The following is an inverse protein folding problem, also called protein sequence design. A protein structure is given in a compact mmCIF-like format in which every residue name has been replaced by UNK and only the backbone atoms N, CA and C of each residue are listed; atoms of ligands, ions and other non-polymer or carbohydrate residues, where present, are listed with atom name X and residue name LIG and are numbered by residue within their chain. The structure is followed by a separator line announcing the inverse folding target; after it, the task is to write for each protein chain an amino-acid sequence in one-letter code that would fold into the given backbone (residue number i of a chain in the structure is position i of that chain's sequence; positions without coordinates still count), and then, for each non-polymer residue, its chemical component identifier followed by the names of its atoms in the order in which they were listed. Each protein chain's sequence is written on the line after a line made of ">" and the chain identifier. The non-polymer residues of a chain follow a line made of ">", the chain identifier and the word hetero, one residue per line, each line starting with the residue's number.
data_IF_761746800413
#
_entry.id   IF_761746800413
#
_cell.length_a   1.000
_cell.length_b   1.000
_cell.length_c   1.000
_cell.angle_alpha   90.00
_cell.angle_beta   90.00
_cell.angle_gamma   90.00
#
_symmetry.space_group_name_H-M   'P 1'
#
loop_
_entity.id
_entity.type
_entity.pdbx_description
1 polymer ?
#
# COMPACT_ATOMS: atom_id res chain seq x y z
N UNK A 1 -7.50 9.79 -8.88
CA UNK A 1 -6.78 8.46 -9.81
C UNK A 1 -6.47 9.15 -11.02
N UNK A 2 -5.42 8.64 -12.03
CA UNK A 2 -4.81 8.70 -13.19
C UNK A 2 -3.33 9.63 -12.99
N UNK A 3 -2.78 9.50 -11.44
CA UNK A 3 -1.33 9.79 -11.26
C UNK A 3 -0.12 9.50 -12.15
N UNK A 4 -0.53 7.67 -12.49
CA UNK A 4 0.14 6.84 -13.34
C UNK A 4 0.95 5.97 -12.49
N UNK A 5 0.40 5.81 -11.41
CA UNK A 5 1.43 4.38 -9.85
C UNK A 5 0.83 2.69 -10.60
N UNK A 6 0.07 2.89 -11.47
CA UNK A 6 -0.50 1.23 -11.69
C UNK A 6 0.16 1.43 -13.03
N UNK A 7 0.40 2.16 -14.40
CA UNK A 7 1.42 2.31 -15.29
C UNK A 7 2.74 2.06 -14.99
N UNK A 8 3.40 2.95 -13.68
CA UNK A 8 4.73 2.42 -12.83
C UNK A 8 5.00 1.29 -12.46
N UNK A 9 4.00 0.43 -11.88
CA UNK A 9 3.88 -0.76 -11.35
C UNK A 9 3.95 -1.57 -12.28
N UNK A 10 3.39 -1.47 -13.27
CA UNK A 10 3.17 -2.88 -14.67
C UNK A 10 4.75 -2.26 -15.51
N UNK A 11 5.19 -1.24 -15.34
CA UNK A 11 7.07 -1.06 -16.11
C UNK A 11 7.89 -2.26 -14.85
N UNK A 12 7.54 -1.64 -13.58
CA UNK A 12 8.94 -2.58 -12.78
C UNK A 12 8.04 -4.18 -13.09
N UNK A 13 7.24 -4.61 -12.71
CA UNK A 13 6.81 -5.76 -13.30
C UNK A 13 7.20 -6.74 -14.62
N UNK A 14 7.41 -5.65 -15.20
CA UNK A 14 7.88 -5.91 -16.55
C UNK A 14 6.35 -6.71 -17.47
N UNK A 15 5.28 -5.69 -17.05
CA UNK A 15 4.30 -6.13 -18.03
C UNK A 15 3.72 -5.09 -19.21
N UNK A 16 4.61 -3.93 -19.28
CA UNK A 16 4.69 -3.22 -19.89
C UNK A 16 6.47 -2.63 -20.22
N UNK A 17 6.52 -2.60 -21.11
CA UNK A 17 7.96 -1.48 -21.72
C UNK A 17 8.09 -0.06 -21.09
N UNK A 18 8.88 0.03 -20.43
CA UNK A 18 9.04 1.60 -20.22
C UNK A 18 9.76 2.61 -21.65
N UNK A 19 9.08 3.85 -22.34
CA UNK A 19 8.87 4.60 -23.57
C UNK A 19 10.18 4.95 -23.74
N UNK A 20 11.15 5.28 -22.20
CA UNK A 20 12.38 5.55 -21.94
C UNK A 20 12.81 5.68 -20.73
N UNK A 21 14.18 5.22 -20.34
CA UNK A 21 14.79 5.53 -19.01
C UNK A 21 15.04 3.64 -19.29
N UNK A 22 15.42 3.27 -17.47
CA UNK A 22 15.74 1.93 -17.36
C UNK A 22 15.16 1.79 -15.56
N UNK A 23 14.59 0.20 -15.70
CA UNK A 23 14.33 0.03 -14.48
C UNK A 23 15.18 -1.37 -14.13
N UNK A 24 15.40 -1.13 -12.66
CA UNK A 24 16.54 -2.39 -12.24
C UNK A 24 15.74 -3.16 -10.79
N UNK A 25 15.37 -4.08 -10.62
CA UNK A 25 14.61 -4.82 -9.26
C UNK A 25 15.61 -5.89 -8.88
N UNK A 26 16.26 -5.66 -7.51
CA UNK A 26 17.14 -6.83 -7.05
C UNK A 26 18.17 -6.76 -7.92
N UNK A 27 18.94 -4.87 -8.54
CA UNK A 27 20.11 -5.49 -9.35
C UNK A 27 19.90 -5.87 -11.19
N UNK A 28 18.73 -6.61 -11.15
CA UNK A 28 18.13 -7.43 -12.01
C UNK A 28 17.53 -6.37 -13.16
N UNK A 29 18.20 -5.92 -14.53
CA UNK A 29 17.53 -4.59 -15.12
C UNK A 29 16.59 -5.86 -16.13
N UNK A 30 15.21 -5.67 -15.86
CA UNK A 30 13.72 -5.74 -15.90
C UNK A 30 13.74 -6.12 -17.74
N UNK A 31 14.59 -5.21 -18.31
CA UNK A 31 14.21 -5.35 -20.15
C UNK A 31 15.53 -6.77 -20.62
N UNK A 32 16.14 -6.57 -19.61
CA UNK A 32 17.15 -7.86 -19.83
C UNK A 32 17.15 -9.04 -19.36
N UNK A 33 16.68 -9.04 -18.33
CA UNK A 33 16.52 -10.82 -18.21
C UNK A 33 14.88 -10.05 -16.96
N UNK A 34 13.84 -10.33 -17.78
CA UNK A 34 12.58 -10.43 -17.00
C UNK A 34 12.16 -11.57 -16.13
N UNK A 35 12.78 -12.75 -16.12
CA UNK A 35 12.23 -13.79 -15.68
C UNK A 35 13.37 -13.94 -14.22
N UNK A 36 14.28 -12.87 -14.27
CA UNK A 36 15.14 -13.40 -12.93
C UNK A 36 14.41 -11.84 -12.42
N UNK A 37 14.49 -10.91 -12.47
CA UNK A 37 14.05 -9.59 -12.08
C UNK A 37 12.03 -10.18 -11.37
N UNK A 38 11.10 -10.63 -12.31
CA UNK A 38 9.98 -11.93 -11.39
C UNK A 38 9.97 -12.36 -10.33
N UNK A 39 11.33 -12.94 -10.43
CA UNK A 39 11.80 -14.08 -9.14
C UNK A 39 12.01 -13.65 -8.10
N UNK A 40 12.61 -12.14 -8.37
CA UNK A 40 12.69 -11.39 -6.92
C UNK A 40 11.69 -10.29 -6.44
N UNK A 41 10.92 -10.17 -6.92
CA UNK A 41 9.49 -9.32 -7.18
C UNK A 41 8.31 -10.19 -6.82
N UNK A 42 7.80 -9.66 -5.67
CA UNK A 42 5.84 -9.91 -5.67
C UNK A 42 5.36 -9.05 -5.76
N UNK A 43 4.22 -9.34 -6.50
CA UNK A 43 3.10 -7.83 -7.24
C UNK A 43 1.64 -8.41 -6.34
N UNK A 44 0.93 -7.94 -5.85
CA UNK A 44 -0.29 -8.15 -5.29
C UNK A 44 -0.87 -6.77 -5.70
N UNK A 45 -1.21 -6.84 -7.02
CA UNK A 45 -1.87 -5.63 -7.85
C UNK A 45 -3.52 -5.40 -6.75
N UNK A 46 -4.31 -4.57 -7.53
CA UNK A 46 -5.07 -3.68 -7.04
C UNK A 46 -6.62 -4.70 -7.27
N UNK A 47 -6.76 -4.94 -8.61
CA UNK A 47 -7.55 -6.25 -8.89
C UNK A 47 -7.38 -7.66 -8.10
N UNK A 48 -8.29 -8.49 -8.24
CA UNK A 48 -7.44 -9.60 -7.22
C UNK A 48 -7.19 -10.68 -8.41
N UNK A 49 -5.94 -11.38 -8.64
CA UNK A 49 -5.20 -12.53 -9.64
C UNK A 49 -5.36 -13.62 -8.67
N UNK A 50 -6.66 -14.15 -8.45
CA UNK A 50 -7.09 -15.38 -7.93
C UNK A 50 -8.24 -15.99 -8.97
N UNK A 51 -8.10 -17.06 -8.77
CA UNK A 51 -8.78 -18.60 -9.27
C UNK A 51 -9.85 -18.65 -8.49
N UNK A 52 -11.17 -18.11 -8.75
CA UNK A 52 -12.43 -17.78 -7.79
C UNK A 52 -13.08 -19.72 -7.97
N UNK A 53 -13.07 -20.24 -8.74
CA UNK A 53 -13.49 -21.99 -8.62
C UNK A 53 -12.49 -22.36 -8.10
N UNK A 54 -11.26 -22.63 -7.78
CA UNK A 54 -10.15 -23.22 -7.04
C UNK A 54 -10.07 -23.26 -5.85
N UNK A 55 -10.20 -24.05 -5.11
CA UNK A 55 -9.83 -23.62 -3.35
C UNK A 55 -8.71 -22.40 -2.98
N UNK A 56 -8.88 -22.13 -1.64
CA UNK A 56 -7.37 -21.50 -1.59
C UNK A 56 -6.28 -22.08 -1.55
N UNK A 57 -6.43 -23.52 -0.95
CA UNK A 57 -5.02 -24.37 -0.87
C UNK A 57 -4.61 -24.07 -2.39
N UNK A 58 -5.66 -24.68 -3.21
CA UNK A 58 -5.22 -25.23 -4.96
C UNK A 58 -4.58 -23.64 -5.26
N UNK A 59 -5.59 -22.79 -5.08
CA UNK A 59 -4.92 -21.14 -5.68
C UNK A 59 -3.33 -20.94 -5.04
N UNK A 60 -2.76 -21.10 -4.17
CA UNK A 60 -1.73 -21.02 -3.10
C UNK A 60 -0.49 -21.78 -4.18
N UNK A 61 -1.04 -23.25 -4.50
CA UNK A 61 -0.11 -24.13 -5.16
C UNK A 61 0.06 -23.79 -7.09
N UNK A 62 -1.45 -22.94 -7.19
CA UNK A 62 -1.03 -22.76 -8.44
C UNK A 62 0.03 -21.56 -8.63
N UNK A 63 0.03 -20.74 -7.55
CA UNK A 63 1.10 -19.80 -7.83
C UNK A 63 2.40 -20.09 -6.99
N UNK A 64 2.32 -20.64 -6.39
CA UNK A 64 4.12 -21.36 -6.39
C UNK A 64 4.30 -22.08 -6.80
N UNK A 65 3.63 -23.03 -8.29
CA UNK A 65 3.69 -23.48 -9.32
C UNK A 65 4.54 -22.56 -10.37
N UNK A 66 3.94 -21.50 -10.66
CA UNK A 66 4.36 -20.56 -11.79
C UNK A 66 5.80 -19.62 -11.24
N UNK A 67 6.01 -19.81 -9.71
CA UNK A 67 7.33 -19.33 -9.35
C UNK A 67 8.39 -20.26 -9.49
N UNK A 68 7.82 -21.65 -9.79
CA UNK A 68 9.19 -23.08 -10.01
C UNK A 68 9.01 -23.81 -8.82
N UNK A 69 7.86 -23.49 -7.50
CA UNK A 69 8.11 -24.39 -6.20
C UNK A 69 7.26 -25.62 -6.60
N UNK A 70 8.03 -26.88 -6.47
CA UNK A 70 7.55 -27.72 -6.77
C UNK A 70 7.61 -29.21 -4.95
N UNK A 71 7.27 -30.08 -4.57
CA UNK A 71 7.29 -30.98 -4.19
C UNK A 71 6.89 -30.78 -2.70
N UNK A 72 8.33 -30.97 -1.51
CA UNK A 72 8.60 -30.57 -0.25
C UNK A 72 8.48 -28.95 -0.34
N UNK A 73 8.91 -28.14 -0.64
CA UNK A 73 8.97 -26.68 -0.86
C UNK A 73 7.91 -26.35 -1.19
N UNK A 74 7.29 -26.26 -2.06
CA UNK A 74 6.00 -26.07 -2.54
C UNK A 74 4.10 -26.21 -1.36
N UNK A 75 5.10 -27.43 -0.79
CA UNK A 75 3.82 -28.02 0.57
C UNK A 75 4.05 -27.23 1.89
N UNK A 76 5.38 -26.92 1.99
CA UNK A 76 5.80 -25.74 3.07
C UNK A 76 5.35 -24.56 3.12
N UNK A 77 5.99 -24.22 1.44
CA UNK A 77 5.26 -22.44 1.37
C UNK A 77 3.95 -22.50 1.05
N UNK A 78 3.26 -23.40 0.74
CA UNK A 78 1.70 -23.13 0.93
C UNK A 78 1.31 -23.48 2.34
N UNK A 79 1.72 -24.18 3.43
CA UNK A 79 1.37 -24.01 4.47
C UNK A 79 1.78 -22.40 5.15
N UNK A 80 2.95 -22.10 4.79
CA UNK A 80 3.03 -20.61 5.28
C UNK A 80 2.31 -19.83 4.77
N UNK A 81 2.27 -20.26 3.37
CA UNK A 81 0.74 -18.88 2.97
C UNK A 81 -0.23 -19.27 3.75
N UNK A 82 -1.12 -20.34 3.76
CA UNK A 82 -2.25 -20.18 4.27
C UNK A 82 -2.35 -19.95 6.01
N UNK A 83 -0.73 -19.70 6.60
CA UNK A 83 -1.15 -19.04 7.69
C UNK A 83 -1.06 -17.73 7.62
N UNK A 84 -0.08 -17.05 6.90
CA UNK A 84 -0.09 -15.52 6.59
C UNK A 84 -1.30 -15.56 6.32
N UNK A 85 -2.18 -16.11 5.60
CA UNK A 85 -3.58 -15.46 4.97
C UNK A 85 -4.70 -15.59 6.27
N UNK A 86 -4.14 -15.98 7.38
CA UNK A 86 -5.11 -16.84 8.52
C UNK A 86 -6.49 -18.09 7.97
N UNK A 87 -6.32 -18.38 6.65
CA UNK A 87 -6.95 -19.12 6.13
C UNK A 87 -7.09 -20.66 6.31
N UNK A 88 -6.03 -21.49 7.14
CA UNK A 88 -6.07 -22.18 7.24
C UNK A 88 -7.42 -23.37 7.83
N UNK A 89 -8.33 -22.68 7.90
CA UNK A 89 -9.92 -23.23 8.54
C UNK A 89 -10.38 -23.33 7.16
N UNK A 90 -9.73 -22.49 6.58
CA UNK A 90 -10.85 -22.45 4.62
C UNK A 90 -10.21 -23.23 3.95
N UNK A 91 -9.08 -23.33 4.41
CA UNK A 91 -8.22 -24.18 3.01
C UNK A 91 -8.82 -24.64 1.41
N UNK A 92 -9.57 -25.65 2.15
CA UNK A 92 -10.15 -26.89 1.13
C UNK A 92 -11.90 -25.80 0.50
N UNK A 93 -11.91 -24.72 0.83
CA UNK A 93 -13.29 -23.62 0.56
C UNK A 93 -12.75 -23.04 -0.56
N UNK A 94 -13.70 -23.02 -2.02
CA UNK A 94 -13.78 -22.24 -3.45
C UNK A 94 -12.94 -20.76 -2.74
N UNK A 95 -12.11 -20.31 -3.55
CA UNK A 95 -11.85 -18.53 -3.50
C UNK A 95 -13.45 -17.36 -3.49
N UNK A 96 -13.86 -17.97 -4.27
CA UNK A 96 -15.58 -17.59 -4.56
C UNK A 96 -16.21 -17.27 -3.75
N UNK A 97 -15.95 -17.99 -2.46
CA UNK A 97 -16.94 -17.99 -1.30
C UNK A 97 -16.40 -17.31 0.18
N UNK A 98 -15.41 -16.69 -0.06
CA UNK A 98 -14.68 -15.87 0.34
C UNK A 98 -14.87 -14.36 0.47
N UNK A 99 -14.80 -13.95 1.66
CA UNK A 99 -15.20 -12.44 1.73
C UNK A 99 -13.75 -11.42 1.12
N UNK A 100 -14.35 -10.00 0.45
CA UNK A 100 -13.27 -9.15 0.00
C UNK A 100 -11.77 -9.29 0.68
N UNK A 101 -11.22 -8.89 2.26
CA UNK A 101 -10.85 -9.24 2.86
C UNK A 101 -9.81 -10.20 2.84
N UNK A 102 -10.49 -11.17 3.08
CA UNK A 102 -9.94 -12.89 2.49
C UNK A 102 -9.34 -13.18 1.61
N UNK A 103 -9.77 -12.91 0.51
CA UNK A 103 -9.49 -12.60 -0.46
C UNK A 103 -7.98 -11.43 -0.93
N UNK A 104 -8.10 -10.43 -0.47
CA UNK A 104 -7.48 -9.50 -0.57
C UNK A 104 -6.08 -10.18 0.17
N UNK A 105 -6.27 -10.41 1.28
CA UNK A 105 -5.04 -11.63 2.38
C UNK A 105 -4.38 -12.58 1.96
N UNK A 106 -5.30 -13.54 0.66
CA UNK A 106 -5.00 -14.65 -0.05
C UNK A 106 -4.12 -14.21 -1.09
N UNK A 107 -4.25 -12.93 -1.79
CA UNK A 107 -3.94 -12.15 -3.07
C UNK A 107 -2.10 -12.14 -2.64
N UNK A 108 -2.39 -11.48 -1.19
CA UNK A 108 -0.91 -10.87 -0.53
C UNK A 108 -0.63 -11.82 -0.86
N UNK A 109 -0.65 -13.09 0.40
CA UNK A 109 -0.03 -14.68 0.30
C UNK A 109 0.91 -15.37 -0.68
N UNK A 110 -0.10 -15.35 -2.13
CA UNK A 110 0.08 -15.86 -3.45
C UNK A 110 1.07 -14.86 -3.96
N UNK A 111 1.31 -13.72 -3.55
CA UNK A 111 2.36 -12.53 -4.20
C UNK A 111 3.78 -12.84 -3.14
N UNK A 112 3.82 -13.73 -2.56
CA UNK A 112 5.30 -14.10 -1.27
C UNK A 112 5.44 -15.42 -1.32
N UNK A 113 4.32 -16.45 -2.18
CA UNK A 113 5.16 -17.89 -1.74
C UNK A 113 6.50 -18.27 -2.55
N UNK A 114 7.08 -17.20 -3.10
CA UNK A 114 8.53 -17.31 -4.33
C UNK A 114 9.62 -16.81 -2.90
N UNK A 115 8.91 -16.08 -2.22
CA UNK A 115 9.93 -15.15 -1.21
C UNK A 115 11.07 -14.68 -2.02
N UNK A 116 10.49 -13.52 -2.41
CA UNK A 116 10.99 -12.32 -3.28
C UNK A 116 11.55 -11.09 -2.34
N UNK A 117 12.52 -10.78 -2.41
CA UNK A 117 13.26 -9.39 -1.96
C UNK A 117 12.70 -8.10 -1.97
N UNK A 118 11.81 -7.72 -3.23
CA UNK A 118 10.79 -6.94 -3.20
C UNK A 118 9.58 -7.14 -3.45
N UNK A 119 8.40 -6.40 -2.41
CA UNK A 119 6.84 -7.04 -2.86
C UNK A 119 6.11 -5.50 -3.13
N UNK A 120 5.35 -5.28 -4.05
CA UNK A 120 4.67 -4.32 -4.18
C UNK A 120 2.86 -4.64 -3.81
N UNK A 121 2.36 -3.71 -3.27
CA UNK A 121 1.23 -3.80 -2.72
C UNK A 121 0.56 -3.05 -3.51
N UNK A 122 -0.19 -2.86 -4.21
CA UNK A 122 -0.97 -1.94 -4.82
C UNK A 122 -3.05 -1.83 -4.68
N UNK A 123 -2.52 -0.72 -3.71
CA UNK A 123 -3.86 -0.45 -2.95
C UNK A 123 -4.29 -1.24 -2.51
N UNK A 124 -3.85 -2.05 -1.71
CA UNK A 124 -4.27 -3.46 -0.56
C UNK A 124 -5.89 -3.30 0.41
N UNK A 125 -5.86 -2.23 0.60
CA UNK A 125 -6.81 -1.90 1.42
C UNK A 125 -8.10 -1.54 0.99
N UNK A 126 -8.38 -1.38 -0.36
CA UNK A 126 -9.50 -0.71 -1.00
C UNK A 126 -10.52 -1.68 -0.85
N UNK A 127 -11.35 -1.50 -0.16
CA UNK A 127 -12.98 -2.03 -0.10
C UNK A 127 -12.66 -3.29 0.74
N UNK A 128 -11.43 -3.44 1.93
CA UNK A 128 -11.27 -4.70 3.02
C UNK A 128 -12.14 -3.67 4.44
N UNK A 129 -12.43 -4.55 4.68
CA UNK A 129 -13.12 -4.43 6.46
C UNK A 129 -11.91 -4.08 7.44
N UNK A 130 -11.83 -2.90 8.51
CA UNK A 130 -10.97 -2.80 9.38
C UNK A 130 -10.48 -4.10 9.64
N UNK A 131 -10.73 -4.92 10.45
CA UNK A 131 -9.89 -6.33 10.72
C UNK A 131 -8.91 -6.55 9.86
N UNK A 132 -9.25 -6.93 8.33
CA UNK A 132 -8.38 -7.32 6.95
C UNK A 132 -7.22 -6.05 6.86
N UNK A 133 -7.85 -4.53 6.83
CA UNK A 133 -6.41 -3.37 6.90
C UNK A 133 -5.75 -3.80 8.23
N UNK A 134 -6.18 -3.87 9.28
CA UNK A 134 -4.86 -4.11 10.35
C UNK A 134 -3.81 -5.55 10.37
N UNK A 135 -4.36 -6.53 9.44
CA UNK A 135 -3.85 -7.88 9.36
C UNK A 135 -2.87 -7.28 8.20
N UNK A 136 -3.28 -6.83 7.19
CA UNK A 136 -2.39 -6.10 5.52
C UNK A 136 -1.15 -5.38 6.28
N UNK A 137 -1.30 -4.69 6.94
CA UNK A 137 -0.41 -3.51 7.87
C UNK A 137 0.36 -4.62 8.65
N UNK A 138 -0.26 -5.38 10.03
CA UNK A 138 0.90 -6.24 10.48
C UNK A 138 1.64 -6.78 9.28
N UNK A 139 1.23 -7.44 8.58
CA UNK A 139 1.77 -8.35 7.61
C UNK A 139 3.31 -7.54 6.70
N UNK A 140 2.51 -6.38 6.05
CA UNK A 140 3.69 -5.47 6.01
C UNK A 140 4.65 -4.88 6.60
N UNK A 141 4.41 -4.14 8.12
CA UNK A 141 5.49 -4.13 8.80
C UNK A 141 6.30 -5.83 9.14
N UNK A 142 5.80 -6.86 9.03
CA UNK A 142 6.41 -8.12 9.63
C UNK A 142 7.60 -8.53 8.18
N UNK A 143 7.25 -8.07 7.05
CA UNK A 143 7.92 -8.39 5.58
C UNK A 143 9.13 -7.00 5.68
N UNK A 144 9.03 -5.76 6.67
CA UNK A 144 9.90 -5.00 6.17
C UNK A 144 10.76 -5.22 7.43
N UNK A 145 10.57 -5.63 8.61
CA UNK A 145 11.11 -6.12 9.93
C UNK A 145 12.42 -7.35 9.49
N UNK A 146 11.68 -8.16 8.22
CA UNK A 146 12.36 -8.86 7.85
C UNK A 146 13.40 -8.63 6.99
N UNK A 147 13.50 -7.65 6.35
CA UNK A 147 14.49 -7.02 5.80
C UNK A 147 14.15 -6.86 4.12
N UNK A 148 13.02 -6.98 3.94
CA UNK A 148 12.46 -6.98 2.58
C UNK A 148 12.12 -5.21 2.14
N UNK A 149 12.14 -5.03 0.77
CA UNK A 149 11.47 -3.95 0.30
C UNK A 149 10.35 -4.19 0.23
N UNK A 150 9.66 -3.10 0.72
CA UNK A 150 8.33 -2.94 0.13
C UNK A 150 7.58 -1.57 -0.57
N UNK A 151 6.98 -1.65 -1.81
CA UNK A 151 6.54 -0.49 -2.47
C UNK A 151 4.80 -0.39 -2.33
N UNK A 152 4.40 0.33 -1.25
CA UNK A 152 2.99 0.53 -0.89
C UNK A 152 2.67 1.30 -2.08
N UNK A 153 1.21 1.26 -2.73
CA UNK A 153 0.61 2.40 -3.03
C UNK A 153 -0.79 2.48 -2.59
N UNK A 154 -0.88 3.74 -2.64
CA UNK A 154 -2.15 4.14 -1.67
C UNK A 154 -2.67 5.48 -2.16
N UNK A 155 -4.03 5.93 -2.24
CA UNK A 155 -3.97 7.08 -1.94
C UNK A 155 -4.72 7.99 -0.47
N UNK A 156 -4.68 6.82 0.75
CA UNK A 156 -4.94 7.48 1.55
C UNK A 156 -3.94 7.91 2.47
N UNK A 157 -3.67 8.66 3.24
CA UNK A 157 -2.66 9.50 3.76
C UNK A 157 -2.27 8.60 5.50
N UNK A 158 -3.38 8.53 5.92
CA UNK A 158 -3.10 7.45 7.14
C UNK A 158 -2.71 6.43 7.03
N UNK A 159 -2.33 5.63 5.84
CA UNK A 159 -1.62 4.12 5.69
C UNK A 159 -0.09 4.70 5.38
N UNK A 160 0.14 5.76 4.81
CA UNK A 160 1.06 6.19 4.21
C UNK A 160 1.62 6.57 6.07
N UNK A 161 1.13 7.29 6.68
CA UNK A 161 1.48 7.67 7.58
C UNK A 161 1.66 6.40 9.19
N UNK A 162 0.89 5.29 8.98
CA UNK A 162 1.16 4.31 9.17
C UNK A 162 2.40 3.14 8.86
N UNK A 163 2.66 3.20 7.99
CA UNK A 163 3.67 2.31 7.00
C UNK A 163 4.43 2.77 6.49
N UNK A 164 4.94 4.01 6.14
CA UNK A 164 5.81 4.18 5.08
C UNK A 164 7.23 5.32 5.44
N UNK A 165 8.27 4.93 5.85
CA UNK A 165 9.46 5.79 6.10
C UNK A 165 9.71 7.24 5.06
N UNK A 166 9.70 6.50 3.78
CA UNK A 166 9.56 7.27 2.97
C UNK A 166 8.53 7.60 1.72
N UNK A 167 8.31 8.23 1.26
CA UNK A 167 7.44 8.54 0.54
C UNK A 167 7.31 9.76 -0.81
N UNK A 168 6.80 8.94 -1.65
CA UNK A 168 6.90 9.76 -3.19
C UNK A 168 5.53 10.25 -3.81
N UNK A 169 5.56 11.66 -3.63
CA UNK A 169 3.94 11.88 -4.09
C UNK A 169 3.55 12.24 -5.75
N UNK A 170 3.14 11.05 -6.39
CA UNK A 170 3.19 11.40 -7.63
C UNK A 170 2.18 12.13 -8.24
N UNK A 171 1.57 12.97 -9.44
CA UNK A 171 1.21 13.76 -10.14
C UNK A 171 0.93 13.33 -11.25
N UNK A 172 -0.15 13.36 -12.25
CA UNK A 172 -0.23 14.09 -13.30
C UNK A 172 1.07 12.80 -14.16
N UNK A 173 1.60 11.43 -13.74
CA UNK A 173 2.98 10.59 -14.11
C UNK A 173 4.38 11.51 -14.09
N UNK A 174 3.81 12.16 -12.97
CA UNK A 174 5.50 12.82 -12.68
C UNK A 174 5.47 12.46 -10.79
N UNK A 175 6.82 12.40 -10.47
CA UNK A 175 6.99 12.85 -9.04
C UNK A 175 7.38 14.45 -8.96
N UNK A 176 6.32 14.81 -7.95
CA UNK A 176 6.56 15.99 -7.79
C UNK A 176 7.12 16.22 -6.14
N UNK A 177 7.25 15.23 -5.16
CA UNK A 177 7.89 15.28 -4.46
C UNK A 177 8.66 14.05 -3.88
N UNK A 178 9.69 13.54 -3.04
CA UNK A 178 10.20 12.48 -2.71
C UNK A 178 11.38 12.51 -1.38
N UNK A 179 10.73 12.24 0.01
CA UNK A 179 11.85 12.29 1.02
C UNK A 179 11.08 11.32 1.71
N UNK A 180 11.94 11.32 2.99
CA UNK A 180 11.34 10.64 4.28
C UNK A 180 10.12 11.31 4.62
N UNK A 181 9.15 11.04 5.11
CA UNK A 181 7.69 11.06 5.50
C UNK A 181 7.80 12.65 6.61
N UNK A 182 8.72 12.50 7.57
CA UNK A 182 9.09 13.67 8.78
C UNK A 182 9.54 14.62 7.59
N UNK A 183 10.60 14.63 6.96
CA UNK A 183 11.14 15.87 5.90
C UNK A 183 9.99 16.55 5.07
N UNK A 184 8.96 15.36 4.74
CA UNK A 184 8.40 15.77 3.90
C UNK A 184 6.89 16.65 4.80
N UNK A 185 6.43 16.07 5.57
CA UNK A 185 5.44 16.92 6.59
C UNK A 185 6.23 17.94 7.56
N UNK A 186 7.73 18.04 7.43
CA UNK A 186 8.33 19.56 7.82
C UNK A 186 8.54 20.44 6.94
N UNK A 187 8.46 20.08 5.42
CA UNK A 187 8.07 21.28 4.31
C UNK A 187 7.21 22.14 4.54
N UNK A 188 6.05 21.66 4.84
CA UNK A 188 4.73 22.69 5.03
C UNK A 188 4.78 23.49 6.06
N UNK A 189 5.18 24.66 5.46
CA UNK A 189 5.16 26.09 6.32
C UNK A 189 3.90 26.51 7.37
N UNK A 190 3.16 25.55 7.72
CA UNK A 190 1.82 25.23 8.92
C UNK A 190 2.57 25.00 10.04
N UNK A 191 2.52 26.38 11.24
CA UNK A 191 2.04 26.56 12.89
C UNK A 191 1.07 25.79 12.92
N UNK A 192 0.94 24.66 13.74
CA UNK A 192 0.17 24.64 14.48
C UNK A 192 0.03 24.21 15.70
N UNK A 193 -1.44 24.34 16.27
CA UNK A 193 -1.23 24.56 18.21
C UNK A 193 -1.96 23.76 18.70
N UNK A 194 -1.96 22.53 19.45
CA UNK A 194 -2.47 21.88 20.41
C UNK A 194 -3.28 22.72 21.45
N UNK A 195 -4.59 22.96 21.63
CA UNK A 195 -4.94 23.22 22.66
C UNK A 195 -6.02 21.79 23.39
N UNK A 196 -5.82 21.71 24.59
CA UNK A 196 -6.31 20.93 25.27
C UNK A 196 -7.34 21.39 26.38
N UNK A 197 -9.06 20.81 25.86
CA UNK A 197 -9.83 21.35 27.03
C UNK A 197 -10.15 20.97 28.18
N UNK A 198 -10.19 21.62 29.10
CA UNK A 198 -10.95 21.41 31.00
C UNK A 198 -11.86 20.61 30.42
N UNK A 199 -12.69 19.68 31.45
CA UNK A 199 -14.08 19.41 31.46
C UNK A 199 -14.91 20.11 31.22
N UNK A 200 -15.93 20.49 30.28
CA UNK A 200 -17.10 21.65 30.68
C UNK A 200 -16.74 23.00 29.34
N UNK A 201 -15.56 22.76 29.01
CA UNK A 201 -15.40 24.01 27.88
C UNK A 201 -15.71 23.22 26.99
N UNK A 202 -17.34 24.19 25.86
CA UNK A 202 -17.57 23.79 25.22
C UNK A 202 -16.72 24.45 23.66
N UNK A 203 -16.69 23.31 22.60
CA UNK A 203 -15.55 24.17 21.58
C UNK A 203 -16.33 25.59 20.84
N UNK A 204 -17.36 25.36 20.63
CA UNK A 204 -17.98 27.45 19.94
C UNK A 204 -17.76 28.27 21.24
N UNK A 205 -17.41 27.93 22.26
CA UNK A 205 -16.80 28.65 23.26
C UNK A 205 -15.24 29.20 22.78
N UNK A 206 -13.91 27.92 22.89
CA UNK A 206 -13.43 28.37 22.34
C UNK A 206 -12.90 28.78 20.70
N UNK A 207 -14.25 28.84 19.92
CA UNK A 207 -14.33 29.43 18.54
C UNK A 207 -14.00 30.95 18.36
N UNK A 208 -15.16 31.37 19.52
CA UNK A 208 -15.37 32.71 19.91
C UNK A 208 -13.90 33.39 20.14
N UNK A 209 -13.55 32.73 21.21
CA UNK A 209 -12.47 33.60 21.74
C UNK A 209 -11.08 33.59 20.73
N UNK A 210 -10.67 32.59 20.20
CA UNK A 210 -9.97 32.57 18.91
C UNK A 210 -10.18 33.73 17.75
N UNK A 211 -11.83 33.87 17.74
CA UNK A 211 -12.15 34.66 16.66
C UNK A 211 -11.97 35.96 17.19
N UNK A 212 -11.77 36.13 17.98
CA UNK A 212 -10.55 37.61 18.61
C UNK A 212 -9.62 38.41 18.59
N UNK A 213 -8.54 36.96 18.20
CA UNK A 213 -7.33 37.25 17.95
C UNK A 213 -7.20 37.94 16.33
N UNK A 214 -6.42 38.46 15.85
CA UNK A 214 -6.68 38.31 14.62
C UNK A 214 -5.44 37.51 13.74
N UNK A 215 -6.50 36.28 14.05
CA UNK A 215 -6.54 35.54 12.91
C UNK A 215 -7.42 35.53 11.61
N UNK A 216 -6.98 34.79 10.26
CA UNK A 216 -7.99 35.17 9.03
C UNK A 216 -8.60 34.04 9.18
N UNK A 217 -8.14 32.71 9.58
CA UNK A 217 -9.48 31.74 9.73
C UNK A 217 -8.99 30.74 10.63
N UNK A 218 -9.65 29.71 11.43
CA UNK A 218 -9.09 28.64 12.54
C UNK A 218 -9.94 27.50 11.68
N UNK A 219 -8.59 26.83 11.33
CA UNK A 219 -8.93 25.33 10.96
C UNK A 219 -8.03 23.91 11.66
N UNK A 220 -8.95 22.84 12.19
CA UNK A 220 -8.63 22.07 12.43
C UNK A 220 -7.29 21.28 11.51
N UNK A 221 -6.04 21.20 11.48
CA UNK A 221 -5.15 20.57 10.46
C UNK A 221 -3.73 20.21 10.97
N UNK A 222 -3.57 18.98 11.45
CA UNK A 222 -2.64 18.18 11.97
C UNK A 222 -1.99 18.59 10.15
N UNK A 223 -0.23 18.89 10.97
CA UNK A 223 0.49 18.81 9.74
C UNK A 223 0.38 17.37 9.06
N UNK A 224 -0.41 17.56 7.91
CA UNK A 224 -0.13 16.10 7.31
C UNK A 224 0.12 16.28 6.01
N UNK A 225 0.63 14.89 5.51
CA UNK A 225 0.89 14.97 4.37
C UNK A 225 -0.33 15.42 2.81
N UNK A 226 -1.68 15.28 3.68
CA UNK A 226 -2.73 16.00 3.18
C UNK A 226 -2.49 17.60 2.63
N UNK A 227 -1.94 18.17 3.64
CA UNK A 227 -1.45 19.71 3.44
C UNK A 227 -0.28 19.97 2.25
N UNK A 228 0.77 18.95 2.74
CA UNK A 228 2.09 18.96 1.74
C UNK A 228 1.19 18.65 0.10
N UNK A 229 0.61 17.66 -0.30
CA UNK A 229 0.05 17.50 -1.10
C UNK A 229 -1.09 18.91 -2.00
N UNK A 230 -1.84 19.05 -0.89
CA UNK A 230 -2.33 20.63 -1.00
C UNK A 230 -1.74 21.67 -1.66
N UNK A 231 -0.84 21.79 -1.03
CA UNK A 231 0.77 22.90 -1.29
C UNK A 231 1.10 22.67 -2.47
N UNK A 232 1.48 21.57 -2.55
CA UNK A 232 2.50 21.00 -3.90
C UNK A 232 1.23 21.45 -5.43
N UNK A 233 -0.02 20.94 -5.15
CA UNK A 233 -1.03 20.73 -6.24
C UNK A 233 -2.05 21.36 -6.29
N UNK A 234 -2.43 22.28 -4.95
CA UNK A 234 -3.69 23.31 -5.51
C UNK A 234 -4.74 23.03 -5.08
N UNK A 235 -4.53 21.18 -4.95
CA UNK A 235 -6.19 20.48 -5.06
C UNK A 235 -5.88 19.28 -3.59
N UNK A 236 -7.40 19.48 -3.73
CA UNK A 236 -7.70 18.42 -2.18
C UNK A 236 -7.70 17.09 -3.26
N UNK A 237 -7.48 16.09 -2.47
CA UNK A 237 -7.38 14.51 -2.55
C UNK A 237 -8.84 14.11 -2.85
N UNK A 238 -10.14 15.05 -2.73
CA UNK A 238 -11.55 14.61 -2.63
C UNK A 238 -11.77 15.31 -4.47
N UNK A 239 -11.59 15.86 -4.99
CA UNK A 239 -12.08 16.86 -6.00
C UNK A 239 -11.85 16.10 -7.45
N UNK A 240 -11.76 14.56 -6.80
CA UNK A 240 -11.68 13.79 -7.80
C UNK A 240 -13.40 13.04 -7.97
N UNK A 241 -13.55 13.08 -7.39
CA UNK A 241 -15.15 11.89 -7.36
C UNK A 241 -16.19 13.07 -7.28
N UNK A 242 -16.32 13.93 -8.44
CA UNK A 242 -17.30 14.72 -9.09
C UNK A 242 -17.92 14.37 -11.05
#
# INVERSE_FOLDING_TARGET
>A
NGAGKSTTISAIGGLIAPSAGKVTVGGVDVARDPLAARRRLGIAPQSLALFPNLTVKQNLQVFGGLFGLGGRKLTERTSWGLQLAQLEAKRDQPVASLSGGMKRRLNLACALLHDPEVVICDEPTTGVDPQSRNHLFDTIRGLHAEGRTVIYTTHYMEEVEALCERVAIVDHGRVIAEDSLEALVATSAAQSFTVELREGCALGTLERELASLPVAAIRENRRSLEQVFLELTGRGLRDGDA
#
